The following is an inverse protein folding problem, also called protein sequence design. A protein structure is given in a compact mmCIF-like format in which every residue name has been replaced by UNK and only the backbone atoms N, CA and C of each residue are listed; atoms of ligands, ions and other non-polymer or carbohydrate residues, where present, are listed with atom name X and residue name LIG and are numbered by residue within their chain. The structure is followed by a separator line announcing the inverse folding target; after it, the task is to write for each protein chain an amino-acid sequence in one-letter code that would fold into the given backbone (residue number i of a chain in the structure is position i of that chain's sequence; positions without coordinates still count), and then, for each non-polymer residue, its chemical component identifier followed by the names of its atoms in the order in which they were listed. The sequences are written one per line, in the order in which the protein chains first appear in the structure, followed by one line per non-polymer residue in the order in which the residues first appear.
data_IF_195748128036
#
_entry.id   IF_195748128036
#
_cell.length_a   1.000
_cell.length_b   1.000
_cell.length_c   1.000
_cell.angle_alpha   90.00
_cell.angle_beta   90.00
_cell.angle_gamma   90.00
#
_symmetry.space_group_name_H-M   'P 1'
#
loop_
_entity.id
_entity.type
_entity.pdbx_description
1 polymer ?
#
# COMPACT_ATOMS: atom_id res chain seq x y z
N UNK A 1 -18.15 13.22 -8.47
CA UNK A 1 -16.70 12.37 -8.56
C UNK A 1 -17.28 11.22 -8.55
N UNK A 2 -17.05 9.96 -9.02
CA UNK A 2 -17.57 8.76 -9.36
C UNK A 2 -16.13 7.92 -8.59
N UNK A 3 -15.86 7.21 -7.65
CA UNK A 3 -15.01 6.54 -7.45
C UNK A 3 -15.26 4.90 -7.63
N UNK A 4 -14.82 4.71 -8.99
CA UNK A 4 -14.44 3.43 -9.34
C UNK A 4 -13.98 2.47 -8.43
N UNK A 5 -14.90 1.49 -8.81
CA UNK A 5 -14.30 0.01 -7.89
C UNK A 5 -14.75 -1.41 -9.14
N UNK A 6 -14.14 -2.34 -8.45
CA UNK A 6 -14.15 -3.71 -9.11
C UNK A 6 -14.51 -4.82 -8.28
N UNK A 7 -15.51 -5.49 -8.70
CA UNK A 7 -15.97 -6.46 -7.81
C UNK A 7 -15.20 -7.60 -7.75
N UNK A 8 -14.43 -8.25 -6.59
CA UNK A 8 -13.63 -9.41 -7.28
C UNK A 8 -14.43 -10.53 -7.16
N UNK A 9 -14.19 -11.56 -7.89
CA UNK A 9 -14.53 -12.77 -7.99
C UNK A 9 -13.51 -13.66 -7.54
N UNK A 10 -14.18 -14.15 -5.83
CA UNK A 10 -13.62 -14.98 -5.46
C UNK A 10 -13.03 -16.80 -5.92
N UNK A 11 -13.82 -16.94 -6.85
CA UNK A 11 -13.41 -18.24 -7.60
C UNK A 11 -12.09 -18.65 -8.53
N UNK A 12 -12.03 -17.41 -8.98
CA UNK A 12 -11.14 -16.84 -10.15
C UNK A 12 -9.79 -16.42 -9.60
N UNK A 13 -9.86 -15.81 -8.16
CA UNK A 13 -8.94 -14.89 -7.41
C UNK A 13 -7.58 -15.56 -7.46
N UNK A 14 -6.58 -15.43 -7.67
CA UNK A 14 -5.26 -16.21 -7.26
C UNK A 14 -5.30 -16.00 -5.28
N UNK A 15 -5.67 -15.03 -5.19
CA UNK A 15 -5.63 -14.20 -3.47
C UNK A 15 -6.76 -14.85 -2.77
N UNK A 16 -7.69 -15.75 -3.35
CA UNK A 16 -8.90 -16.53 -3.01
C UNK A 16 -8.56 -17.22 -1.32
N UNK A 17 -7.61 -17.77 -1.53
CA UNK A 17 -7.78 -18.83 -0.20
C UNK A 17 -6.56 -18.66 0.92
N UNK A 18 -6.05 -16.96 0.19
CA UNK A 18 -5.40 -16.45 1.36
C UNK A 18 -6.50 -15.32 2.24
N UNK A 19 -7.14 -14.95 1.00
CA UNK A 19 -8.52 -13.95 1.79
C UNK A 19 -9.48 -14.82 2.79
N UNK A 20 -9.73 -15.95 2.33
CA UNK A 20 -10.36 -17.20 3.22
C UNK A 20 -9.80 -17.08 4.55
N UNK A 21 -8.68 -17.61 4.57
CA UNK A 21 -7.95 -18.01 5.56
C UNK A 21 -7.73 -16.55 6.53
N UNK A 22 -7.41 -15.45 6.40
CA UNK A 22 -7.45 -14.11 7.01
C UNK A 22 -8.39 -13.49 7.72
N UNK A 23 -10.21 -13.78 6.57
CA UNK A 23 -10.91 -13.37 6.82
C UNK A 23 -11.37 -13.83 8.54
N UNK A 24 -11.54 -14.98 8.49
CA UNK A 24 -11.75 -16.09 9.47
C UNK A 24 -10.74 -16.17 11.22
N UNK A 25 -9.54 -15.54 10.38
CA UNK A 25 -8.63 -15.27 11.72
C UNK A 25 -9.08 -14.41 12.61
N UNK A 26 -8.83 -14.67 13.93
CA UNK A 26 -9.10 -13.51 15.51
C UNK A 26 -7.96 -12.21 15.08
N UNK A 27 -6.85 -12.28 14.79
CA UNK A 27 -6.34 -11.20 14.69
C UNK A 27 -5.26 -11.43 12.81
N UNK A 28 -6.29 -10.81 11.87
CA UNK A 28 -5.77 -11.15 10.81
C UNK A 28 -4.55 -9.91 10.07
N UNK A 29 -4.38 -8.87 11.25
CA UNK A 29 -3.62 -8.06 10.23
C UNK A 29 -1.97 -7.89 11.48
N UNK A 30 -1.17 -7.44 11.03
CA UNK A 30 0.35 -7.26 11.58
C UNK A 30 1.01 -6.07 11.07
N UNK A 31 1.96 -6.01 11.84
CA UNK A 31 3.01 -4.71 11.77
C UNK A 31 4.16 -4.66 11.13
N UNK A 32 4.66 -4.07 10.46
CA UNK A 32 6.18 -4.45 9.74
C UNK A 32 6.98 -3.08 9.57
N UNK A 33 8.04 -2.98 9.84
CA UNK A 33 8.89 -1.47 10.38
C UNK A 33 9.97 -1.93 9.37
N UNK A 34 10.49 -1.00 8.55
CA UNK A 34 11.45 -1.05 7.73
C UNK A 34 12.35 0.59 7.68
N UNK A 35 13.49 0.42 7.52
CA UNK A 35 14.35 1.50 6.74
C UNK A 35 14.43 2.02 5.41
N UNK A 36 13.80 3.05 4.68
CA UNK A 36 14.26 3.39 3.31
C UNK A 36 15.66 4.08 3.37
N UNK A 37 15.87 3.76 2.27
CA UNK A 37 17.25 4.47 2.10
C UNK A 37 16.80 5.93 1.27
N UNK A 38 16.74 7.40 1.68
CA UNK A 38 15.97 8.45 1.59
C UNK A 38 17.28 9.53 0.71
N UNK A 39 18.06 8.63 0.57
CA UNK A 39 19.39 9.78 0.32
C UNK A 39 19.12 10.84 -1.16
N UNK A 40 18.63 9.82 -1.88
CA UNK A 40 18.49 10.54 -3.00
C UNK A 40 17.08 11.13 -3.54
N UNK A 41 16.03 10.62 -2.68
CA UNK A 41 14.82 11.43 -2.35
C UNK A 41 15.27 12.58 -1.72
N UNK A 42 15.88 12.78 -0.56
CA UNK A 42 16.33 13.95 0.01
C UNK A 42 16.79 15.17 -0.79
N UNK A 43 18.23 14.62 -1.41
CA UNK A 43 18.49 15.39 -2.88
C UNK A 43 17.98 15.92 -3.85
N UNK A 44 16.56 15.53 -4.45
CA UNK A 44 15.71 15.86 -5.59
C UNK A 44 14.59 16.70 -4.73
N UNK A 45 14.56 17.16 -3.54
CA UNK A 45 13.31 17.51 -2.65
C UNK A 45 14.00 18.27 -1.58
N UNK A 46 15.86 18.77 -1.87
CA UNK A 46 15.80 19.93 -1.33
C UNK A 46 15.31 21.06 -1.18
N UNK A 47 14.65 21.68 -0.12
CA UNK A 47 14.05 22.96 0.38
C UNK A 47 12.30 23.05 -0.13
N UNK A 48 11.95 21.43 -0.28
CA UNK A 48 10.11 21.16 -0.50
C UNK A 48 9.67 21.02 0.92
N UNK A 49 9.09 20.69 1.20
CA UNK A 49 7.86 19.89 2.27
C UNK A 49 7.77 18.58 2.32
N UNK A 50 9.12 17.70 2.46
CA UNK A 50 9.15 16.74 2.47
C UNK A 50 8.43 15.63 2.87
N UNK A 51 7.53 16.00 3.60
CA UNK A 51 5.98 14.96 4.45
C UNK A 51 5.62 14.65 3.33
N UNK A 52 4.68 15.67 2.49
CA UNK A 52 4.10 15.67 1.42
C UNK A 52 3.98 14.77 0.20
N UNK A 53 5.65 15.24 -0.48
CA UNK A 53 6.49 14.05 -1.23
C UNK A 53 6.20 12.66 -0.80
N UNK A 54 6.75 12.21 0.40
CA UNK A 54 6.75 11.18 1.34
C UNK A 54 5.08 10.45 1.08
N UNK A 55 4.54 10.98 1.60
CA UNK A 55 3.00 10.48 1.69
C UNK A 55 2.72 10.28 0.70
N UNK A 56 2.82 10.85 -0.51
CA UNK A 56 2.41 11.09 -2.10
C UNK A 56 3.12 9.87 -2.63
N UNK A 57 4.20 9.15 -2.38
CA UNK A 57 5.00 8.37 -2.61
C UNK A 57 4.99 7.18 -1.66
N UNK A 58 4.26 7.13 -0.68
CA UNK A 58 3.71 5.85 0.25
C UNK A 58 2.15 5.50 -0.67
N UNK A 59 1.36 6.96 -1.04
CA UNK A 59 0.15 6.65 -1.55
C UNK A 59 0.29 5.86 -3.12
N UNK A 60 1.31 6.06 -3.86
CA UNK A 60 1.26 5.53 -4.68
C UNK A 60 2.33 4.24 -4.74
N UNK A 61 2.75 3.96 -3.87
CA UNK A 61 3.31 2.57 -3.39
C UNK A 61 1.94 1.31 -4.09
N UNK A 62 0.89 1.57 -2.84
CA UNK A 62 -0.40 1.16 -2.64
C UNK A 62 -1.01 1.45 -3.62
N UNK A 63 -0.91 1.78 -4.81
CA UNK A 63 -2.27 2.07 -6.07
C UNK A 63 -1.78 1.24 -6.96
N UNK A 64 -0.20 0.12 -6.89
CA UNK A 64 0.46 -0.54 -7.71
C UNK A 64 -0.21 -1.84 -7.89
N UNK A 65 -1.13 -2.55 -7.24
CA UNK A 65 -1.33 -3.46 -6.66
C UNK A 65 -2.76 -4.25 -7.59
#
# INVERSE_FOLDING_TARGET
MANPYRIVDEKNWERAMHCMVFRNSVEPAFCVTFEVDVTNFLQKNEGTEIFLHACHGVCRMQMCQ
#
